data_IF_679698649712
#
_entry.id   IF_679698649712
#
_cell.length_a   1.000
_cell.length_b   1.000
_cell.length_c   1.000
_cell.angle_alpha   90.00
_cell.angle_beta   90.00
_cell.angle_gamma   90.00
#
_symmetry.space_group_name_H-M   'P 1'
#
loop_
_entity.id
_entity.type
_entity.pdbx_description
1 polymer ?
#
# COMPACT_ATOMS: atom_id res chain seq x y z
N UNK A 1 2.65 -4.49 8.70
CA UNK A 1 2.69 -2.96 8.97
C UNK A 1 2.54 -2.88 10.37
N UNK A 2 4.11 -2.19 10.58
CA UNK A 2 4.77 -2.69 12.46
C UNK A 2 3.36 -2.32 13.39
N UNK A 3 2.85 -1.03 13.14
CA UNK A 3 1.51 -1.13 14.25
C UNK A 3 0.47 -2.46 14.16
N UNK A 4 -0.17 -2.72 13.36
CA UNK A 4 -0.99 -3.68 13.09
C UNK A 4 -0.31 -5.29 13.77
N UNK A 5 1.25 -5.32 13.14
CA UNK A 5 1.69 -6.49 13.78
C UNK A 5 2.18 -6.91 15.47
N UNK A 6 2.27 -5.05 15.68
CA UNK A 6 2.54 -5.10 17.80
C UNK A 6 1.37 -4.64 18.27
N UNK A 7 0.56 -3.75 17.51
CA UNK A 7 -1.07 -3.68 18.03
C UNK A 7 -0.95 -2.07 18.95
N UNK A 8 -0.02 -1.52 18.54
CA UNK A 8 0.73 -0.70 19.54
C UNK A 8 -0.05 1.24 18.97
N UNK A 9 -0.86 1.58 19.92
CA UNK A 9 -1.19 2.65 19.30
C UNK A 9 -0.80 3.61 19.05
N UNK A 10 -1.02 4.33 17.51
CA UNK A 10 -0.54 5.73 17.14
C UNK A 10 -0.16 6.61 17.73
N UNK A 11 -0.62 6.87 18.96
CA UNK A 11 -0.71 8.33 19.63
C UNK A 11 1.05 8.23 20.11
N UNK A 12 1.40 6.48 20.60
CA UNK A 12 2.53 6.59 21.53
C UNK A 12 3.53 6.90 21.16
N UNK A 13 4.80 7.53 22.09
CA UNK A 13 5.91 7.86 21.92
C UNK A 13 6.95 7.13 20.86
N UNK A 14 7.20 7.79 19.84
CA UNK A 14 8.58 6.90 19.30
C UNK A 14 9.51 6.65 19.96
N UNK A 15 10.12 6.91 20.78
CA UNK A 15 10.72 6.24 21.90
C UNK A 15 10.71 4.73 22.60
N UNK A 16 9.51 4.21 22.36
CA UNK A 16 8.60 3.17 22.87
C UNK A 16 8.98 2.29 21.35
N UNK A 17 8.39 2.59 20.42
CA UNK A 17 8.71 2.11 19.49
C UNK A 17 10.05 1.20 19.39
N UNK A 18 11.57 2.58 19.37
CA UNK A 18 12.83 2.33 19.26
C UNK A 18 12.88 1.21 20.30
N UNK A 19 12.52 0.96 21.20
CA UNK A 19 13.20 0.44 22.14
C UNK A 19 12.29 -1.02 21.85
N UNK A 20 10.63 -1.24 21.78
CA UNK A 20 10.03 -2.73 21.29
C UNK A 20 11.19 -3.25 20.05
N UNK A 21 11.09 -2.21 18.79
CA UNK A 21 12.34 -2.98 17.43
C UNK A 21 13.59 -3.33 17.77
N UNK A 22 14.45 -2.61 19.13
CA UNK A 22 15.76 -3.46 19.80
C UNK A 22 15.63 -4.48 20.44
N UNK A 23 14.56 -4.72 20.92
CA UNK A 23 14.21 -5.70 21.79
C UNK A 23 13.72 -7.39 20.58
N UNK A 24 13.26 -6.71 19.81
CA UNK A 24 13.22 -7.80 18.65
C UNK A 24 13.92 -8.23 17.40
N UNK A 25 14.78 -7.28 17.34
CA UNK A 25 15.93 -7.06 16.14
C UNK A 25 17.09 -6.53 16.70
N UNK A 26 18.24 -6.68 16.67
CA UNK A 26 19.45 -6.17 16.85
C UNK A 26 20.24 -5.46 15.71
N UNK A 27 20.15 -6.12 14.58
CA UNK A 27 20.68 -4.98 13.40
C UNK A 27 19.35 -4.59 12.58
N UNK A 28 19.66 -3.06 12.23
CA UNK A 28 18.66 -2.34 11.96
C UNK A 28 19.42 -1.88 10.40
N UNK A 29 18.77 -2.15 9.19
CA UNK A 29 19.76 -1.41 8.00
C UNK A 29 19.05 -0.10 8.49
N UNK A 30 19.70 0.42 6.85
CA UNK A 30 20.11 1.86 6.82
C UNK A 30 18.31 2.45 6.72
N UNK A 31 17.38 1.56 5.77
CA UNK A 31 15.65 1.53 5.42
C UNK A 31 15.40 1.93 6.44
N UNK A 32 15.56 0.77 7.57
CA UNK A 32 14.72 1.07 9.05
C UNK A 32 14.87 2.24 9.53
N UNK A 33 16.40 2.50 9.93
CA UNK A 33 16.27 3.74 10.44
C UNK A 33 15.60 5.21 10.08
N UNK A 34 16.18 5.19 8.37
CA UNK A 34 14.99 6.19 7.68
C UNK A 34 13.72 6.15 8.04
N UNK A 35 13.17 4.76 8.32
CA UNK A 35 11.64 4.96 8.50
C UNK A 35 11.41 5.15 9.85
N UNK A 36 12.26 4.69 10.85
CA UNK A 36 12.12 4.93 12.13
C UNK A 36 12.18 6.84 12.72
N UNK A 37 13.05 7.64 11.61
CA UNK A 37 13.37 8.83 12.00
C UNK A 37 12.02 9.51 11.24
N UNK A 38 10.95 9.19 10.50
CA UNK A 38 10.02 9.33 9.73
C UNK A 38 8.96 9.24 10.31
N UNK A 39 8.46 8.27 10.94
CA UNK A 39 7.86 8.07 11.86
C UNK A 39 7.77 8.67 13.45
N UNK A 40 8.58 9.44 13.59
CA UNK A 40 8.46 10.74 14.53
C UNK A 40 7.35 11.68 14.46
N UNK A 41 7.22 11.98 13.21
CA UNK A 41 5.51 12.59 13.12
C UNK A 41 4.83 11.82 12.83
N UNK A 42 3.60 11.92 13.88
CA UNK A 42 2.49 11.49 14.22
C UNK A 42 1.90 11.82 12.44
N UNK A 43 1.77 12.84 11.66
CA UNK A 43 1.12 12.48 10.28
C UNK A 43 1.54 11.48 9.36
N UNK A 44 3.30 11.65 9.98
CA UNK A 44 3.66 10.28 8.42
C UNK A 44 3.43 8.96 9.16
N UNK A 45 3.27 8.99 10.54
CA UNK A 45 2.66 7.72 11.06
C UNK A 45 1.15 6.76 10.86
N UNK A 46 0.22 8.18 10.64
CA UNK A 46 -1.05 8.26 10.07
C UNK A 46 -0.87 7.71 8.39
N UNK A 47 0.16 8.37 7.76
CA UNK A 47 0.37 7.97 6.50
C UNK A 47 0.95 6.56 6.13
N UNK A 48 1.72 6.38 7.52
CA UNK A 48 2.26 4.30 7.07
C UNK A 48 1.04 3.86 7.57
N UNK A 49 0.37 3.71 8.27
CA UNK A 49 -1.09 2.92 8.94
C UNK A 49 -2.13 2.76 7.59
N UNK A 50 -1.97 3.93 6.82
CA UNK A 50 -3.27 4.26 5.85
C UNK A 50 -2.58 3.35 4.33
N UNK A 51 -1.26 4.01 4.22
CA UNK A 51 -0.53 3.42 2.83
C UNK A 51 0.85 2.53 2.90
N UNK A 52 1.19 2.66 4.32
CA UNK A 52 1.79 1.24 4.36
C UNK A 52 3.39 1.71 4.26
N UNK A 53 4.55 0.86 4.36
CA UNK A 53 6.09 1.26 4.46
C UNK A 53 6.53 1.94 3.00
N UNK A 54 6.20 1.38 1.82
CA UNK A 54 6.49 1.64 0.77
C UNK A 54 6.12 3.09 0.21
N UNK A 55 5.17 3.34 0.64
CA UNK A 55 4.69 4.61 0.15
C UNK A 55 5.01 5.72 1.14
N UNK A 56 5.69 5.86 2.05
CA UNK A 56 6.36 6.52 3.10
C UNK A 56 8.11 6.79 1.91
N UNK A 57 8.41 5.57 2.10
CA UNK A 57 9.87 5.12 2.05
C UNK A 57 10.22 5.81 0.21
N UNK A 58 9.68 5.45 -0.46
CA UNK A 58 9.71 5.57 -2.08
C UNK A 58 9.26 7.10 -2.61
N UNK A 59 8.66 7.95 -1.87
CA UNK A 59 7.72 9.48 -2.19
C UNK A 59 9.10 10.20 -1.75
N UNK A 60 9.67 10.64 -2.42
CA UNK A 60 10.30 11.99 -1.68
C UNK A 60 9.87 13.09 -2.00
N UNK A 61 8.73 13.42 -2.77
CA UNK A 61 8.32 14.72 -3.07
C UNK A 61 6.97 14.74 -2.74
N UNK A 62 6.27 13.58 -1.73
CA UNK A 62 5.02 13.63 -1.10
C UNK A 62 4.87 14.56 0.34
N UNK A 63 3.99 15.76 0.24
CA UNK A 63 4.03 16.64 1.77
C UNK A 63 2.68 16.26 1.90
N UNK A 64 1.64 16.28 0.63
CA UNK A 64 0.41 16.08 1.43
C UNK A 64 -0.16 15.17 0.93
N UNK A 65 -1.36 14.53 1.99
CA UNK A 65 -2.56 13.36 1.94
C UNK A 65 -2.53 12.65 0.39
N UNK A 66 -3.26 14.02 -0.27
CA UNK A 66 -3.28 13.58 -1.84
C UNK A 66 -2.31 13.28 -2.35
N UNK A 67 -1.03 13.96 -2.21
CA UNK A 67 0.20 13.66 -3.23
C UNK A 67 0.82 12.12 -2.53
N UNK A 68 0.08 11.71 -2.16
CA UNK A 68 0.77 10.26 -1.42
C UNK A 68 -0.91 9.42 -1.96
N UNK A 69 -1.95 9.81 -2.28
CA UNK A 69 -2.84 9.13 -3.35
C UNK A 69 -2.91 9.14 -4.37
N UNK A 70 -2.68 9.70 -4.94
CA UNK A 70 -1.71 10.23 -6.80
C UNK A 70 -0.52 9.32 -6.75
N UNK A 71 0.49 9.19 -5.93
CA UNK A 71 1.34 8.25 -5.92
C UNK A 71 0.62 6.29 -6.33
N UNK A 72 0.06 6.01 -5.42
CA UNK A 72 -0.34 4.95 -5.03
C UNK A 72 -1.43 4.37 -6.00
N UNK A 73 -2.12 4.98 -6.27
CA UNK A 73 -3.40 4.97 -7.48
C UNK A 73 -2.75 4.19 -8.42
N UNK A 74 -1.54 4.60 -9.38
CA UNK A 74 -1.28 4.35 -10.85
C UNK A 74 -0.50 3.03 -10.31
N UNK A 75 -0.07 2.48 -9.17
CA UNK A 75 1.24 1.18 -8.87
C UNK A 75 -0.57 0.49 -8.93
N UNK A 76 -1.46 0.60 -8.11
CA UNK A 76 -2.78 0.01 -8.01
C UNK A 76 -3.57 -0.23 -9.01
N UNK A 77 -3.59 0.96 -9.73
CA UNK A 77 -4.12 0.67 -11.13
C UNK A 77 -3.68 -0.31 -12.24
N UNK A 78 -2.27 -0.33 -12.70
CA UNK A 78 -1.77 -0.90 -13.26
C UNK A 78 -2.07 -2.37 -13.21
N UNK A 79 -2.05 -3.33 -12.35
CA UNK A 79 -2.64 -4.34 -11.80
C UNK A 79 -3.89 -4.82 -12.68
N UNK A 80 -4.82 -3.95 -12.57
CA UNK A 80 -6.42 -4.04 -13.08
C UNK A 80 -6.19 -3.84 -14.56
N UNK A 81 -5.03 -2.80 -14.83
CA UNK A 81 -5.23 -2.55 -16.54
C UNK A 81 -4.44 -3.39 -17.03
N UNK A 82 -3.29 -4.22 -16.61
CA UNK A 82 -2.98 -5.92 -16.58
C UNK A 82 -4.04 -7.00 -17.17
N UNK A 83 -4.73 -7.15 -15.98
CA UNK A 83 -5.72 -7.67 -16.20
C UNK A 83 -7.08 -7.62 -16.90
N UNK A 84 -7.19 -6.24 -16.70
CA UNK A 84 -7.85 -5.64 -18.18
C UNK A 84 -7.50 -5.94 -19.55
N UNK A 85 -6.17 -6.17 -19.81
CA UNK A 85 -5.68 -6.12 -21.12
C UNK A 85 -5.82 -7.89 -21.39
N UNK A 86 -5.61 -8.60 -20.43
CA UNK A 86 -5.18 -10.10 -20.84
C UNK A 86 -6.67 -10.62 -20.62
N UNK A 87 -7.76 -9.93 -20.23
CA UNK A 87 -8.88 -10.86 -20.66
C UNK A 87 -9.52 -10.28 -22.05
N UNK A 88 -8.99 -8.79 -21.95
CA UNK A 88 -9.25 -8.40 -23.33
C UNK A 88 -9.13 -8.61 -24.22
N UNK A 89 -7.70 -9.19 -24.49
CA UNK A 89 -6.87 -10.00 -25.55
C UNK A 89 -7.41 -11.13 -25.66
N UNK A 90 -7.24 -12.00 -24.29
CA UNK A 90 -8.16 -13.39 -24.19
C UNK A 90 -9.66 -13.76 -25.65
N UNK A 91 -10.32 -12.60 -24.68
CA UNK A 91 -11.77 -12.94 -25.01
C UNK A 91 -11.90 -12.34 -26.77
N UNK A 92 -10.87 -11.36 -27.23
CA UNK A 92 -11.02 -11.24 -28.74
C UNK A 92 -10.64 -11.93 -29.76
N UNK A 93 -10.11 -13.18 -29.34
CA UNK A 93 -9.43 -14.79 -29.66
C UNK A 93 -10.05 -15.53 -29.71
N UNK A 94 -11.14 -15.58 -28.55
CA UNK A 94 -12.06 -16.87 -28.66
C UNK A 94 -13.37 -15.81 -28.62
N UNK A 95 -14.41 -16.07 -30.29
CA UNK A 95 -15.69 -15.11 -30.28
C UNK A 95 -17.01 -16.07 -29.14
N UNK A 96 -16.55 -15.82 -27.97
CA UNK A 96 -17.29 -15.71 -26.69
C UNK A 96 -17.69 -14.29 -25.98
N UNK A 97 -18.66 -13.63 -26.37
CA UNK A 97 -18.80 -12.45 -26.03
C UNK A 97 -19.53 -12.62 -24.32
N UNK A 98 -20.52 -13.87 -24.19
CA UNK A 98 -20.53 -13.82 -22.91
C UNK A 98 -19.42 -13.93 -21.72
N UNK A 99 -18.09 -14.67 -21.90
CA UNK A 99 -17.37 -14.31 -20.95
C UNK A 99 -16.43 -13.00 -21.02
N UNK A 100 -16.73 -12.15 -21.76
CA UNK A 100 -16.53 -10.80 -21.49
C UNK A 100 -17.03 -9.63 -20.44
N UNK A 101 -17.94 -10.09 -20.29
CA UNK A 101 -19.05 -9.57 -19.21
C UNK A 101 -18.94 -10.12 -17.91
N UNK A 102 -19.11 -11.59 -17.52
CA UNK A 102 -18.71 -12.07 -16.46
C UNK A 102 -16.98 -11.66 -15.82
N UNK A 103 -16.39 -11.05 -16.71
CA UNK A 103 -14.85 -10.96 -15.97
C UNK A 103 -14.81 -9.55 -16.22
N UNK A 104 -15.50 -8.74 -16.69
CA UNK A 104 -16.00 -7.27 -16.42
C UNK A 104 -16.33 -7.37 -15.10
N UNK A 105 -17.42 -7.99 -14.82
CA UNK A 105 -18.04 -7.87 -13.71
C UNK A 105 -17.23 -8.19 -12.24
N UNK A 106 -16.42 -9.53 -12.23
CA UNK A 106 -15.66 -9.87 -11.88
C UNK A 106 -14.37 -8.97 -11.10
N UNK A 107 -13.90 -8.40 -12.17
CA UNK A 107 -12.55 -7.40 -11.62
C UNK A 107 -13.39 -6.00 -11.24
N UNK A 108 -14.40 -5.56 -11.61
CA UNK A 108 -15.22 -4.14 -10.97
C UNK A 108 -15.46 -4.93 -9.41
N UNK A 109 -16.22 -6.64 -9.30
CA UNK A 109 -15.90 -6.59 -7.80
C UNK A 109 -15.18 -6.85 -6.82
N UNK A 110 -13.67 -7.39 -7.63
CA UNK A 110 -12.64 -7.68 -7.29
C UNK A 110 -12.10 -6.02 -6.55
N UNK A 111 -12.23 -5.06 -7.66
CA UNK A 111 -11.76 -3.71 -6.99
C UNK A 111 -12.41 -2.99 -5.86
N UNK A 112 -13.78 -3.15 -5.38
CA UNK A 112 -14.66 -3.08 -4.65
C UNK A 112 -13.99 -3.40 -3.20
N UNK A 113 -13.69 -4.81 -3.34
CA UNK A 113 -13.50 -6.27 -2.32
C UNK A 113 -11.86 -5.34 -1.72
N UNK A 114 -10.92 -4.83 -2.71
CA UNK A 114 -9.68 -4.70 -2.20
C UNK A 114 -9.97 -2.97 -1.36
N UNK A 115 -10.92 -2.33 -1.82
CA UNK A 115 -11.02 -1.10 -1.56
C UNK A 115 -11.87 -0.71 0.26
N UNK A 116 -12.79 -2.02 0.08
CA UNK A 116 -13.46 -2.32 1.55
C UNK A 116 -12.67 -2.40 2.65
#
# INVERSE_FOLDING_TARGET
NIYRDTGVPLKMSTSILRTIMENNKTTFNDKEQTLLKKLESYENRLIYVTYGEEALLECSYCYSLTDYLMFIIPNIAWSYVIMASILGISTMLKRKSHWRTYGVIWLIGSGFLELY
#
